data_IF_515280642792
#
_entry.id   IF_515280642792
#
_cell.length_a   1.000
_cell.length_b   1.000
_cell.length_c   1.000
_cell.angle_alpha   90.00
_cell.angle_beta   90.00
_cell.angle_gamma   90.00
#
_symmetry.space_group_name_H-M   'P 1'
#
loop_
_entity.id
_entity.type
_entity.pdbx_description
1 polymer ?
#
# COMPACT_ATOMS: atom_id res chain seq x y z
N UNK A 1 -16.99 1.58 -9.42
CA UNK A 1 -15.38 2.10 -9.30
C UNK A 1 -15.06 1.23 -9.26
N UNK A 2 -13.93 1.09 -9.86
CA UNK A 2 -13.04 0.23 -10.13
C UNK A 2 -11.08 0.24 -8.72
N UNK A 3 -11.04 -0.69 -8.66
CA UNK A 3 -9.91 -0.37 -7.59
C UNK A 3 -8.27 0.83 -7.82
N UNK A 4 -8.78 0.76 -9.38
CA UNK A 4 -7.57 1.54 -10.45
C UNK A 4 -8.19 3.06 -10.05
N UNK A 5 -9.75 3.29 -10.10
CA UNK A 5 -10.13 4.65 -10.00
C UNK A 5 -10.26 5.35 -7.79
N UNK A 6 -9.88 4.38 -7.63
CA UNK A 6 -9.64 4.56 -6.42
C UNK A 6 -7.84 4.83 -5.80
N UNK A 7 -6.86 4.09 -6.47
CA UNK A 7 -5.85 4.51 -6.52
C UNK A 7 -5.45 5.99 -6.90
N UNK A 8 -6.01 6.01 -8.00
CA UNK A 8 -5.87 7.31 -8.57
C UNK A 8 -6.05 8.54 -7.66
N UNK A 9 -7.43 8.36 -6.98
CA UNK A 9 -8.24 9.53 -5.78
C UNK A 9 -6.81 9.51 -4.65
N UNK A 10 -6.38 8.11 -4.35
CA UNK A 10 -5.50 8.29 -3.38
C UNK A 10 -4.01 8.71 -3.34
N UNK A 11 -3.81 8.76 -4.46
CA UNK A 11 -2.18 8.76 -5.29
C UNK A 11 -2.39 10.60 -5.37
N UNK A 12 -3.44 11.40 -5.26
CA UNK A 12 -3.75 12.63 -5.64
C UNK A 12 -4.02 13.27 -4.20
N UNK A 13 -4.26 12.27 -3.03
CA UNK A 13 -5.51 12.98 -2.19
C UNK A 13 -4.24 13.80 -0.65
N UNK A 14 -4.70 15.15 -0.80
CA UNK A 14 -4.40 15.74 -0.22
C UNK A 14 -5.14 16.35 1.54
N UNK A 15 -5.75 15.15 2.08
CA UNK A 15 -6.92 15.75 2.78
C UNK A 15 -6.16 15.24 4.11
N UNK A 16 -5.29 15.58 4.13
CA UNK A 16 -4.68 15.66 5.97
C UNK A 16 -2.56 15.52 5.64
N UNK A 17 -2.49 15.79 6.75
CA UNK A 17 -0.88 16.74 6.87
C UNK A 17 -0.06 15.78 6.14
N UNK A 18 -0.24 14.16 6.20
CA UNK A 18 0.47 12.91 5.71
C UNK A 18 1.21 13.30 4.09
N UNK A 19 0.20 14.26 3.22
CA UNK A 19 0.36 14.47 1.77
C UNK A 19 1.61 15.16 1.42
N UNK A 20 2.43 15.98 2.62
CA UNK A 20 3.13 16.94 2.81
C UNK A 20 4.95 16.45 2.86
N UNK A 21 4.53 14.89 3.85
CA UNK A 21 6.09 14.62 3.48
C UNK A 21 6.22 13.06 2.76
N UNK A 22 5.25 12.37 2.27
CA UNK A 22 5.43 11.12 1.40
C UNK A 22 5.92 11.37 0.45
N UNK A 23 6.89 10.45 -0.09
CA UNK A 23 7.69 10.69 -1.79
C UNK A 23 6.32 10.36 -2.63
N UNK A 24 5.42 8.98 -2.04
CA UNK A 24 4.55 8.44 -2.72
C UNK A 24 3.64 7.54 -2.10
N UNK A 25 2.32 8.07 -2.28
CA UNK A 25 1.17 7.31 -1.85
C UNK A 25 0.93 6.09 -1.99
N UNK A 26 0.66 5.06 -1.30
CA UNK A 26 0.59 3.35 -1.03
C UNK A 26 -0.35 2.84 -1.40
N UNK A 27 -1.44 2.64 -2.07
CA UNK A 27 -3.06 2.88 -2.24
C UNK A 27 -3.42 1.35 -2.03
N UNK A 28 -2.26 0.21 -1.78
CA UNK A 28 -2.53 -0.88 -1.77
C UNK A 28 -2.39 -1.78 -3.13
N UNK A 29 -2.35 -2.96 -3.41
CA UNK A 29 -1.90 -3.51 -4.82
C UNK A 29 -2.45 -5.18 -4.74
N UNK A 30 -3.17 -6.04 -5.28
CA UNK A 30 -3.59 -7.41 -5.45
C UNK A 30 -4.92 -7.51 -6.56
N UNK A 31 -5.59 -8.63 -6.01
CA UNK A 31 -6.82 -9.22 -7.22
C UNK A 31 -7.92 -8.42 -5.81
N UNK A 32 -8.46 -7.81 -6.73
CA UNK A 32 -10.02 -7.41 -6.48
C UNK A 32 -10.63 -8.38 -6.50
N UNK A 33 -10.29 -9.83 -6.67
CA UNK A 33 -11.54 -11.58 -6.41
C UNK A 33 -10.32 -11.97 -5.53
N UNK A 34 -9.73 -10.94 -4.58
CA UNK A 34 -8.87 -12.14 -3.29
C UNK A 34 -9.58 -11.90 -2.26
N UNK A 35 -9.75 -13.50 -1.92
CA UNK A 35 -10.67 -13.91 -0.40
C UNK A 35 -9.99 -13.54 0.49
N UNK A 36 -8.56 -12.90 0.76
CA UNK A 36 -8.15 -12.73 1.70
C UNK A 36 -7.15 -11.01 1.72
N UNK A 37 -7.88 -10.00 2.62
CA UNK A 37 -7.01 -8.80 2.44
C UNK A 37 -6.05 -8.38 3.71
N UNK A 38 -5.00 -7.99 3.89
CA UNK A 38 -4.43 -7.84 4.75
C UNK A 38 -4.05 -6.35 4.49
N UNK A 39 -3.98 -5.94 5.96
CA UNK A 39 -4.21 -4.55 6.46
C UNK A 39 -3.02 -4.00 7.52
N UNK A 40 -2.16 -3.30 7.17
CA UNK A 40 -1.03 -2.80 8.24
C UNK A 40 -1.55 -1.19 8.65
N UNK A 41 -0.75 -0.94 9.43
CA UNK A 41 -0.92 0.40 10.16
C UNK A 41 -0.65 1.44 9.29
N UNK A 42 0.55 1.83 8.12
CA UNK A 42 0.61 2.97 7.06
C UNK A 42 1.75 2.43 6.14
N UNK A 43 2.50 3.36 5.23
CA UNK A 43 3.63 3.08 4.84
C UNK A 43 4.93 3.27 5.11
N UNK A 44 5.79 2.18 5.54
CA UNK A 44 7.28 2.37 6.13
C UNK A 44 8.49 3.24 4.81
N UNK A 45 9.29 3.45 4.88
CA UNK A 45 10.49 3.97 4.29
C UNK A 45 10.16 3.63 2.85
N UNK A 46 10.39 2.28 3.16
CA UNK A 46 10.38 1.41 1.46
C UNK A 46 9.40 1.32 0.74
N UNK A 47 8.31 1.34 1.51
CA UNK A 47 7.01 1.24 1.02
C UNK A 47 6.69 2.93 0.03
N UNK A 48 7.15 3.89 1.19
CA UNK A 48 6.98 5.32 0.26
C UNK A 48 8.06 5.62 -0.53
N UNK A 49 9.32 5.04 -0.38
CA UNK A 49 9.87 5.20 -2.07
C UNK A 49 9.56 4.45 -3.09
N UNK A 50 8.89 3.24 -2.72
CA UNK A 50 8.75 2.32 -3.96
C UNK A 50 7.18 2.66 -4.20
N UNK A 51 6.33 3.26 -3.42
CA UNK A 51 4.94 3.42 -3.91
C UNK A 51 4.29 1.84 -3.79
N UNK A 52 4.47 0.68 -3.19
CA UNK A 52 3.98 -0.42 -3.23
C UNK A 52 4.00 -0.43 -1.94
N UNK A 53 3.09 -1.59 -1.25
CA UNK A 53 2.80 -1.90 0.19
C UNK A 53 3.62 -3.14 0.36
N UNK A 54 4.32 -3.40 1.73
CA UNK A 54 4.75 -5.03 2.08
C UNK A 54 6.22 -4.70 1.57
N UNK A 55 6.90 -3.89 1.17
CA UNK A 55 8.43 -4.48 0.14
C UNK A 55 9.85 -3.88 1.38
N UNK A 56 9.13 -3.44 2.84
CA UNK A 56 10.16 -3.91 3.69
C UNK A 56 10.72 -4.96 4.60
N UNK A 57 11.38 -4.85 5.21
CA UNK A 57 11.48 -6.63 6.22
C UNK A 57 10.28 -7.29 6.64
N UNK A 58 9.19 -6.52 6.69
CA UNK A 58 8.27 -7.25 7.62
C UNK A 58 7.30 -7.32 7.12
N UNK A 59 7.40 -6.85 5.33
CA UNK A 59 6.39 -7.34 4.32
C UNK A 59 7.34 -8.71 3.67
N UNK A 60 8.28 -8.94 3.54
CA UNK A 60 9.39 -10.00 3.05
C UNK A 60 8.72 -11.48 4.11
N UNK A 61 8.62 -10.75 5.75
CA UNK A 61 8.31 -12.05 6.83
C UNK A 61 6.66 -12.58 6.08
N UNK A 62 6.15 -11.62 5.85
CA UNK A 62 4.95 -11.71 5.80
C UNK A 62 4.41 -12.51 4.13
N UNK A 63 5.08 -12.37 3.25
CA UNK A 63 5.13 -13.01 2.27
C UNK A 63 5.98 -14.88 2.25
N UNK A 64 6.89 -14.66 3.28
CA UNK A 64 7.63 -15.99 3.69
C UNK A 64 6.12 -16.59 4.27
N UNK A 65 5.19 -16.14 5.69
CA UNK A 65 4.60 -16.89 6.08
C UNK A 65 3.36 -17.18 5.54
N UNK A 66 2.50 -16.41 4.17
CA UNK A 66 1.56 -16.42 3.57
C UNK A 66 1.87 -17.84 2.47
N UNK A 67 2.67 -18.19 1.76
CA UNK A 67 2.98 -19.02 1.02
C UNK A 67 3.54 -20.56 1.75
N UNK A 68 3.11 -20.61 3.58
CA UNK A 68 3.51 -21.91 4.10
C UNK A 68 1.81 -22.63 3.71
#
# INVERSE_FOLDING_TARGET
MTLEVIAKEIRACTKCPLYRSRNKAVPGEGSEKAEILIIGEGPGQNEDKLGRPFVGDAGKFLDERSLG
#
